data_IF_708189206621
#
_entry.id   IF_708189206621
#
_cell.length_a   1.000
_cell.length_b   1.000
_cell.length_c   1.000
_cell.angle_alpha   90.00
_cell.angle_beta   90.00
_cell.angle_gamma   90.00
#
_symmetry.space_group_name_H-M   'P 1'
#
loop_
_entity.id
_entity.type
_entity.pdbx_description
1 polymer ?
#
# COMPACT_ATOMS: atom_id res chain seq x y z
N UNK A 1 -12.83 23.33 27.45
CA UNK A 1 -13.34 22.20 26.27
C UNK A 1 -15.23 21.86 26.97
N UNK A 2 -15.55 22.19 28.06
CA UNK A 2 -16.60 21.72 28.21
C UNK A 2 -17.97 22.61 27.41
N UNK A 3 -17.37 24.01 27.46
CA UNK A 3 -18.27 25.13 26.65
C UNK A 3 -18.13 24.94 24.97
N UNK A 4 -17.25 24.11 24.83
CA UNK A 4 -17.23 23.83 23.26
C UNK A 4 -17.88 22.44 22.49
N UNK A 5 -18.16 21.56 23.67
CA UNK A 5 -18.72 20.18 23.38
C UNK A 5 -20.29 19.92 24.17
N UNK A 6 -21.04 19.52 23.60
CA UNK A 6 -21.93 19.32 24.02
C UNK A 6 -22.60 18.43 25.01
N UNK A 7 -21.16 17.90 25.80
CA UNK A 7 -21.07 17.04 27.02
C UNK A 7 -21.20 18.06 27.93
N UNK A 8 -22.00 17.27 29.33
CA UNK A 8 -21.60 17.93 30.45
C UNK A 8 -19.50 17.46 31.11
N UNK A 9 -19.85 18.03 32.21
CA UNK A 9 -18.94 18.12 32.87
C UNK A 9 -17.69 17.05 33.13
N UNK A 10 -18.68 16.13 33.73
CA UNK A 10 -18.29 14.56 34.09
C UNK A 10 -17.81 14.24 33.14
N UNK A 11 -18.76 13.88 31.75
CA UNK A 11 -18.95 13.00 30.64
C UNK A 11 -16.97 13.74 29.86
N UNK A 12 -16.74 15.25 30.38
CA UNK A 12 -15.69 14.98 29.70
C UNK A 12 -14.35 14.96 30.25
N UNK A 13 -14.52 15.21 31.04
CA UNK A 13 -13.40 14.88 32.40
C UNK A 13 -12.99 13.29 31.73
N UNK A 14 -14.28 12.33 32.13
CA UNK A 14 -14.01 10.85 31.95
C UNK A 14 -13.63 10.82 30.32
N UNK A 15 -13.41 11.39 29.29
CA UNK A 15 -13.33 11.07 28.26
C UNK A 15 -11.54 11.90 27.90
N UNK A 16 -11.26 12.86 28.93
CA UNK A 16 -10.22 13.13 28.88
C UNK A 16 -9.04 12.32 29.55
N UNK A 17 -9.53 11.46 30.68
CA UNK A 17 -9.15 10.74 31.40
C UNK A 17 -8.75 9.41 30.73
N UNK A 18 -9.40 9.02 30.13
CA UNK A 18 -9.80 7.97 28.67
C UNK A 18 -8.60 7.99 27.57
N UNK A 19 -8.64 9.21 26.61
CA UNK A 19 -7.50 9.62 26.06
C UNK A 19 -6.00 9.74 26.80
N UNK A 20 -6.20 10.04 28.02
CA UNK A 20 -4.91 10.01 29.02
C UNK A 20 -3.93 8.57 29.11
N UNK A 21 -5.23 8.02 29.50
CA UNK A 21 -4.93 6.34 29.83
C UNK A 21 -4.47 5.36 28.70
N UNK A 22 -5.08 5.60 27.53
CA UNK A 22 -4.80 5.20 26.44
C UNK A 22 -3.68 6.38 25.54
N UNK A 23 -2.97 6.92 26.16
CA UNK A 23 -1.46 7.74 26.21
C UNK A 23 -1.91 8.39 24.65
N UNK A 24 -2.83 9.25 24.25
CA UNK A 24 -3.32 10.21 23.15
C UNK A 24 -3.36 11.85 23.98
N UNK A 25 -3.59 11.80 25.27
CA UNK A 25 -3.61 12.72 25.87
C UNK A 25 -2.33 12.91 26.82
N UNK A 26 -1.65 13.94 26.82
CA UNK A 26 -0.76 13.96 28.57
C UNK A 26 -0.95 15.02 28.88
N UNK A 27 -1.00 14.93 30.48
CA UNK A 27 -1.13 16.36 31.13
C UNK A 27 -0.17 16.93 31.12
N UNK A 28 -0.14 18.35 31.23
CA UNK A 28 1.08 19.06 31.86
C UNK A 28 0.96 19.11 33.24
N UNK A 29 2.08 18.74 33.97
CA UNK A 29 2.11 18.48 35.34
C UNK A 29 2.66 20.27 36.23
N UNK A 30 3.06 20.97 35.14
CA UNK A 30 2.69 22.74 35.96
C UNK A 30 1.44 23.37 35.73
N UNK A 31 0.64 23.09 34.36
CA UNK A 31 -0.46 23.84 34.22
C UNK A 31 -2.20 22.91 34.43
N UNK A 32 -1.41 21.58 34.40
CA UNK A 32 -3.09 20.96 34.80
C UNK A 32 -3.69 20.57 33.70
N UNK A 33 -2.71 21.47 32.40
CA UNK A 33 -4.15 21.09 30.91
C UNK A 33 -3.51 20.40 30.28
N UNK A 34 -4.47 19.61 29.60
CA UNK A 34 -3.78 18.39 28.61
C UNK A 34 -3.63 18.65 27.25
N UNK A 35 -2.40 18.44 26.69
CA UNK A 35 -1.96 18.44 25.47
C UNK A 35 -2.15 16.99 24.72
N UNK A 36 -1.06 17.48 23.50
CA UNK A 36 -1.70 15.97 22.44
C UNK A 36 -0.08 15.31 22.92
N UNK A 37 -0.30 13.88 23.08
CA UNK A 37 0.73 13.40 23.53
C UNK A 37 2.08 12.97 22.45
N UNK A 38 2.86 12.43 22.32
CA UNK A 38 4.32 12.06 21.29
C UNK A 38 3.19 10.91 20.75
N UNK A 39 1.89 10.16 20.64
CA UNK A 39 1.82 8.94 19.95
C UNK A 39 0.80 9.49 19.18
N UNK A 40 0.12 10.65 19.28
CA UNK A 40 -0.45 11.62 18.11
C UNK A 40 0.56 12.30 16.92
N UNK A 41 1.64 12.29 17.38
CA UNK A 41 2.79 12.88 16.69
C UNK A 41 2.99 11.69 15.75
N UNK A 42 3.44 10.43 16.23
CA UNK A 42 3.76 9.17 15.75
C UNK A 42 3.16 8.98 14.59
N UNK A 43 1.50 8.95 14.83
CA UNK A 43 0.35 8.70 14.30
C UNK A 43 0.06 9.86 12.87
N UNK A 44 0.55 10.95 12.90
CA UNK A 44 0.52 12.39 11.78
C UNK A 44 1.78 12.20 11.24
N UNK A 45 2.47 11.74 11.86
CA UNK A 45 4.31 10.85 10.76
C UNK A 45 4.15 10.46 9.51
N UNK A 46 3.50 9.49 9.92
CA UNK A 46 3.02 8.22 8.66
C UNK A 46 1.89 8.63 8.07
N UNK A 47 0.99 9.62 8.39
CA UNK A 47 0.12 9.95 7.52
C UNK A 47 0.42 11.21 6.61
N UNK A 48 1.42 11.74 6.98
CA UNK A 48 2.35 12.91 6.15
C UNK A 48 3.04 12.47 5.08
N UNK A 49 4.03 11.26 5.74
CA UNK A 49 4.58 10.41 4.77
C UNK A 49 3.79 10.05 3.42
N UNK A 50 2.58 9.65 3.92
CA UNK A 50 1.59 8.95 2.74
C UNK A 50 1.19 10.09 1.59
N UNK A 51 1.18 11.48 2.60
CA UNK A 51 0.32 12.63 1.80
C UNK A 51 1.42 13.35 0.51
N UNK A 52 2.80 13.23 1.18
CA UNK A 52 3.84 12.98 0.72
C UNK A 52 3.97 11.99 -0.66
N UNK A 53 3.74 11.23 -0.60
CA UNK A 53 3.67 9.81 -1.87
C UNK A 53 2.45 9.94 -2.23
N UNK A 54 1.51 10.39 -1.98
CA UNK A 54 0.06 10.95 -3.03
C UNK A 54 0.75 11.65 -3.95
N UNK A 55 0.79 12.83 -3.46
CA UNK A 55 1.07 14.12 -4.14
C UNK A 55 1.97 13.51 -5.32
N UNK A 56 3.64 13.41 -5.10
CA UNK A 56 5.08 12.88 -5.67
C UNK A 56 3.60 11.87 -6.96
N UNK A 57 3.16 10.94 -5.89
CA UNK A 57 2.67 9.75 -7.38
C UNK A 57 1.60 10.27 -8.67
N UNK A 58 1.12 11.36 -8.22
CA UNK A 58 -0.60 11.91 -8.71
C UNK A 58 -0.40 12.03 -10.50
N UNK A 59 0.73 12.48 -10.82
CA UNK A 59 1.01 12.76 -12.32
C UNK A 59 1.75 11.31 -12.93
N UNK A 60 2.65 10.85 -12.05
CA UNK A 60 2.92 9.17 -12.99
C UNK A 60 1.76 8.08 -12.75
N UNK A 61 0.97 8.40 -11.89
CA UNK A 61 -0.49 7.21 -11.61
C UNK A 61 -1.20 7.86 -12.75
N UNK A 62 -1.56 9.18 -13.56
CA UNK A 62 -1.72 9.63 -14.32
C UNK A 62 -1.89 9.39 -15.65
N UNK A 63 -0.32 9.12 -15.85
CA UNK A 63 0.14 9.15 -17.68
C UNK A 63 0.19 7.74 -17.58
N UNK A 64 0.66 6.85 -16.57
CA UNK A 64 0.25 5.43 -16.64
C UNK A 64 -1.16 4.89 -17.13
N UNK A 65 -2.31 5.45 -16.66
CA UNK A 65 -4.02 5.16 -16.48
C UNK A 65 -3.76 5.97 -18.23
N UNK A 66 -3.25 7.17 -18.40
CA UNK A 66 -3.58 7.40 -19.97
C UNK A 66 -2.91 6.39 -20.89
N UNK A 67 -1.73 6.14 -20.79
CA UNK A 67 -1.02 5.12 -21.65
C UNK A 67 -1.61 3.42 -21.61
N UNK A 68 -2.19 2.84 -20.51
CA UNK A 68 -2.51 1.64 -20.21
C UNK A 68 -3.84 1.67 -20.39
N UNK A 69 -5.11 2.42 -20.30
CA UNK A 69 -6.32 2.37 -20.15
C UNK A 69 -6.77 1.40 -18.95
N UNK A 70 -6.28 0.53 -18.05
CA UNK A 70 -6.62 0.06 -16.95
C UNK A 70 -6.63 1.09 -15.58
N UNK A 71 -6.90 0.10 -14.75
CA UNK A 71 -6.74 1.28 -13.35
C UNK A 71 -5.65 1.27 -12.50
N UNK A 72 -5.21 2.36 -11.92
CA UNK A 72 -4.03 2.34 -11.37
C UNK A 72 -4.52 2.96 -10.26
N UNK A 73 -3.43 1.96 -9.06
CA UNK A 73 -3.40 1.95 -7.89
C UNK A 73 -2.36 2.59 -7.24
N UNK A 74 -2.24 2.79 -6.08
CA UNK A 74 -1.13 3.19 -5.27
C UNK A 74 -1.28 2.94 -3.67
N UNK A 75 -0.56 1.81 -3.43
CA UNK A 75 -0.64 0.78 -2.17
C UNK A 75 0.11 1.54 -0.83
N UNK A 76 -0.15 1.03 -0.18
CA UNK A 76 1.05 0.59 0.89
C UNK A 76 0.52 -0.50 1.93
N UNK A 77 1.95 -1.10 2.66
CA UNK A 77 1.82 -2.47 3.10
C UNK A 77 1.53 -2.04 4.70
N UNK A 78 -0.14 -2.81 4.93
CA UNK A 78 -0.39 -2.90 6.62
C UNK A 78 -0.31 -4.21 6.86
N UNK A 79 0.32 -4.56 7.73
CA UNK A 79 0.47 -6.26 8.03
C UNK A 79 0.45 -6.85 7.15
N UNK A 80 -0.49 -8.03 6.64
CA UNK A 80 -0.50 -9.02 5.87
C UNK A 80 -1.31 -8.17 4.77
N UNK A 81 -1.72 -7.67 4.67
CA UNK A 81 -2.75 -6.76 3.51
C UNK A 81 -1.74 -5.72 3.26
N UNK A 82 -2.16 -4.91 1.82
CA UNK A 82 -2.59 -3.96 1.11
C UNK A 82 -3.05 -3.46 1.52
N UNK A 83 -3.15 -1.73 2.10
CA UNK A 83 -4.17 -0.82 1.47
C UNK A 83 -4.06 0.19 0.06
N UNK A 84 -5.31 0.13 -0.40
CA UNK A 84 -5.47 0.92 -1.62
C UNK A 84 -5.47 3.00 -1.02
N UNK A 85 -4.46 3.80 -1.23
CA UNK A 85 -4.31 5.02 -0.93
C UNK A 85 -4.81 6.05 -1.87
N UNK A 86 -4.80 5.57 -2.62
CA UNK A 86 -4.85 6.24 -4.16
C UNK A 86 -5.15 5.33 -5.51
N UNK A 87 -5.69 5.82 -6.51
CA UNK A 87 -6.41 5.02 -7.55
C UNK A 87 -6.80 6.08 -8.70
N UNK A 88 -6.21 5.94 -9.64
CA UNK A 88 -7.27 6.00 -11.13
C UNK A 88 -8.23 5.16 -11.77
N UNK A 89 -9.60 5.33 -11.87
CA UNK A 89 -10.45 4.35 -12.58
C UNK A 89 -10.27 4.37 -13.90
N UNK A 90 -10.25 2.81 -14.49
CA UNK A 90 -10.16 2.31 -15.92
C UNK A 90 -11.17 3.63 -16.79
N UNK A 91 -10.99 3.96 -18.14
CA UNK A 91 -12.04 4.56 -18.37
C UNK A 91 -13.34 4.03 -19.24
N UNK A 92 -13.01 2.33 -19.16
CA UNK A 92 -13.65 1.20 -19.83
C UNK A 92 -14.54 0.38 -18.96
N UNK A 93 -16.11 0.07 -19.70
CA UNK A 93 -17.28 -0.26 -18.63
C UNK A 93 -17.01 -1.34 -17.76
N UNK A 94 -15.76 -2.46 -18.62
CA UNK A 94 -15.83 -3.41 -17.78
C UNK A 94 -13.49 -3.21 -16.93
N UNK A 95 -14.04 -2.84 -15.91
CA UNK A 95 -12.75 -2.62 -15.36
C UNK A 95 -12.35 -3.46 -13.75
N UNK A 96 -11.04 -3.66 -13.28
CA UNK A 96 -11.25 -4.38 -11.81
C UNK A 96 -11.32 -3.16 -10.74
N UNK A 97 -12.80 -3.51 -10.13
CA UNK A 97 -13.23 -2.93 -9.06
C UNK A 97 -12.46 -2.65 -7.51
N UNK A 98 -12.16 -1.67 -7.00
CA UNK A 98 -11.93 -1.09 -6.15
C UNK A 98 -12.23 0.06 -5.06
N UNK A 99 -11.57 0.12 -3.90
CA UNK A 99 -11.79 1.56 -3.37
C UNK A 99 -10.69 2.17 -2.58
N UNK A 100 -10.85 3.37 -2.11
CA UNK A 100 -9.59 3.48 -2.04
C UNK A 100 -10.19 3.76 -0.23
N UNK A 101 -8.77 2.77 0.65
CA UNK A 101 -8.78 2.77 1.82
C UNK A 101 -9.43 1.44 1.80
N UNK A 102 -9.75 0.37 0.98
CA UNK A 102 -10.40 -0.88 0.67
C UNK A 102 -8.79 -1.83 0.84
N UNK A 103 -8.84 -3.26 1.59
CA UNK A 103 -7.57 -4.20 1.49
C UNK A 103 -7.87 -5.14 0.74
N UNK A 104 -6.46 -5.28 0.24
CA UNK A 104 -6.34 -7.02 -0.37
C UNK A 104 -4.98 -7.59 0.07
N UNK A 105 -5.15 -9.07 0.29
CA UNK A 105 -4.49 -10.11 0.55
C UNK A 105 -2.94 -9.82 0.07
N UNK A 106 -2.10 -9.23 0.71
CA UNK A 106 -0.95 -8.69 0.16
C UNK A 106 0.01 -9.95 -0.94
N UNK A 107 -0.24 -11.22 -0.55
CA UNK A 107 0.64 -12.17 -0.97
C UNK A 107 -0.15 -12.77 -2.64
N UNK A 108 -1.28 -12.06 -2.75
CA UNK A 108 -2.20 -12.21 -3.97
C UNK A 108 -2.43 -11.38 -4.69
N UNK A 109 -1.94 -10.55 -4.62
CA UNK A 109 -2.00 -9.02 -5.74
C UNK A 109 -0.69 -8.75 -6.04
N UNK A 110 -0.36 -8.20 -7.10
CA UNK A 110 0.52 -7.54 -8.17
C UNK A 110 1.29 -6.45 -7.33
N UNK A 111 0.74 -5.48 -6.72
CA UNK A 111 0.93 -4.95 -5.71
C UNK A 111 1.87 -4.81 -4.53
N UNK A 112 1.08 -5.69 -3.77
CA UNK A 112 1.49 -6.54 -2.52
C UNK A 112 2.79 -7.92 -2.79
N UNK A 113 2.90 -8.33 -3.76
CA UNK A 113 3.63 -9.24 -3.93
C UNK A 113 5.35 -8.17 -4.35
N UNK A 114 4.81 -7.26 -4.74
CA UNK A 114 6.06 -6.10 -4.97
C UNK A 114 6.57 -5.69 -3.99
N UNK A 115 5.66 -5.34 -3.00
CA UNK A 115 6.22 -4.89 -1.93
C UNK A 115 6.56 -6.00 -0.46
N UNK A 116 6.01 -6.69 -0.71
CA UNK A 116 6.55 -7.98 0.17
C UNK A 116 7.81 -8.58 -0.25
N UNK A 117 8.32 -8.71 -1.51
CA UNK A 117 9.71 -9.01 -2.31
C UNK A 117 11.23 -8.97 -1.63
N UNK A 118 10.62 -7.11 -0.92
CA UNK A 118 11.69 -6.15 -0.46
C UNK A 118 11.61 -6.24 1.41
N UNK A 119 10.59 -7.20 1.97
CA UNK A 119 10.30 -7.36 3.37
C UNK A 119 11.45 -8.32 4.03
N UNK A 120 11.15 -8.15 5.40
CA UNK A 120 12.34 -8.84 6.10
C UNK A 120 11.36 -10.55 5.87
N UNK A 121 12.38 -11.37 6.08
CA UNK A 121 12.09 -13.15 6.05
C UNK A 121 11.36 -13.06 6.93
N UNK A 122 10.51 -12.80 8.04
CA UNK A 122 10.13 -12.73 9.57
C UNK A 122 8.39 -12.51 8.90
N UNK A 123 8.52 -11.57 8.47
CA UNK A 123 7.41 -11.07 7.82
C UNK A 123 6.72 -12.12 6.83
N UNK A 124 7.02 -12.48 5.71
CA UNK A 124 6.87 -13.64 4.99
C UNK A 124 6.65 -14.29 5.31
N UNK A 125 7.85 -15.05 6.56
CA UNK A 125 7.03 -16.21 7.40
C UNK A 125 5.62 -16.25 7.77
N UNK A 126 5.32 -15.47 8.61
CA UNK A 126 4.66 -15.02 9.23
C UNK A 126 3.09 -14.94 8.18
N UNK A 127 3.41 -14.47 7.16
CA UNK A 127 1.97 -14.43 5.69
C UNK A 127 2.41 -15.84 5.67
N UNK A 128 3.40 -16.51 5.05
CA UNK A 128 3.39 -18.03 4.85
C UNK A 128 2.79 -18.95 5.66
N UNK A 129 2.45 -18.80 6.80
CA UNK A 129 1.77 -19.74 7.74
C UNK A 129 0.45 -19.58 7.71
N UNK A 130 -0.14 -18.30 7.14
CA UNK A 130 -1.96 -17.78 7.18
C UNK A 130 -1.69 -17.95 5.48
N UNK A 131 -1.22 -18.77 4.56
CA UNK A 131 -1.74 -18.37 2.90
C UNK A 131 -3.44 -18.53 2.73
N UNK A 132 -4.28 -17.90 2.78
CA UNK A 132 -5.53 -18.24 1.79
C UNK A 132 -4.93 -18.26 0.21
N UNK A 133 -5.81 -19.39 0.22
CA UNK A 133 -6.17 -19.79 -1.31
C UNK A 133 -7.26 -19.76 -1.85
N UNK A 134 -7.70 -18.19 -3.00
CA UNK A 134 -8.80 -17.94 -3.12
C UNK A 134 -8.88 -18.37 -4.48
N UNK A 135 -8.09 -19.34 -5.45
CA UNK A 135 -8.02 -19.29 -6.54
C UNK A 135 -7.55 -20.88 -6.20
N UNK A 136 -7.65 -21.35 -8.20
CA UNK A 136 -6.55 -23.03 -8.22
C UNK A 136 -5.29 -22.50 -8.57
N UNK A 137 -5.00 -20.97 -8.32
CA UNK A 137 -3.66 -20.56 -9.04
C UNK A 137 -2.55 -20.77 -7.92
N UNK A 138 -1.23 -20.49 -8.34
CA UNK A 138 -0.30 -21.29 -8.09
C UNK A 138 0.57 -20.88 -6.81
N UNK A 139 -0.06 -19.97 -6.22
CA UNK A 139 1.03 -19.13 -4.82
C UNK A 139 -0.21 -19.61 -3.28
N UNK A 140 0.57 -21.26 -3.02
CA UNK A 140 -0.49 -22.19 -2.16
C UNK A 140 0.47 -22.61 -0.88
N UNK A 141 1.77 -21.63 -1.22
CA UNK A 141 3.10 -22.50 0.14
C UNK A 141 3.59 -21.14 0.04
N UNK A 142 4.20 -21.20 1.54
CA UNK A 142 5.87 -20.20 1.74
C UNK A 142 6.78 -20.44 0.92
N UNK A 143 7.35 -21.89 0.44
CA UNK A 143 8.32 -22.27 -0.76
C UNK A 143 7.84 -21.27 -2.07
N UNK A 144 6.38 -21.70 -2.35
CA UNK A 144 6.22 -20.77 -3.69
C UNK A 144 6.23 -19.18 -3.65
N UNK A 145 5.95 -18.81 -2.71
CA UNK A 145 5.60 -17.57 -2.38
C UNK A 145 7.12 -16.66 -2.06
N UNK A 146 8.00 -17.44 -1.13
CA UNK A 146 9.37 -17.35 -1.29
C UNK A 146 9.95 -17.06 -2.95
N UNK A 147 9.86 -17.97 -3.85
CA UNK A 147 10.73 -18.52 -4.84
C UNK A 147 9.84 -17.05 -5.62
N UNK A 148 8.56 -16.82 -5.90
CA UNK A 148 8.71 -16.03 -6.64
C UNK A 148 8.87 -14.75 -6.42
N UNK A 149 8.99 -14.24 -5.01
CA UNK A 149 9.39 -13.03 -4.40
C UNK A 149 10.77 -12.51 -5.10
N UNK A 150 11.60 -13.71 -4.84
CA UNK A 150 13.36 -13.86 -5.24
C UNK A 150 13.04 -13.60 -7.20
N UNK A 151 12.01 -14.55 -7.86
CA UNK A 151 12.25 -13.44 -8.66
C UNK A 151 11.64 -12.36 -9.27
N UNK A 152 10.49 -11.45 -8.31
CA UNK A 152 10.45 -9.96 -8.35
C UNK A 152 11.10 -9.47 -7.94
N UNK A 153 12.50 -9.58 -7.13
CA UNK A 153 13.43 -8.92 -6.75
C UNK A 153 14.68 -8.61 -8.51
N UNK A 154 14.34 -9.84 -9.08
CA UNK A 154 15.12 -10.14 -9.63
C UNK A 154 15.17 -9.16 -11.06
N UNK A 155 13.31 -9.18 -11.22
CA UNK A 155 12.59 -8.47 -12.31
C UNK A 155 12.65 -7.24 -12.46
N UNK A 156 12.28 -6.66 -11.10
CA UNK A 156 11.76 -5.44 -10.26
C UNK A 156 10.53 -5.24 -10.77
N UNK A 157 9.69 -5.75 -10.85
CA UNK A 157 7.91 -6.08 -10.82
C UNK A 157 7.43 -6.71 -10.72
N UNK A 158 6.18 -7.25 -9.77
CA UNK A 158 5.28 -8.31 -9.58
C UNK A 158 4.18 -8.27 -10.46
N UNK A 159 3.48 -9.84 -10.96
CA UNK A 159 2.77 -10.04 -11.67
C UNK A 159 1.21 -10.78 -10.53
N UNK A 160 0.05 -10.37 -11.22
CA UNK A 160 -1.26 -11.16 -10.36
C UNK A 160 -1.70 -11.75 -11.74
N UNK A 161 -2.01 -12.71 -11.98
CA UNK A 161 -2.69 -13.74 -12.68
C UNK A 161 -3.98 -14.50 -12.38
N UNK A 162 -4.56 -13.54 -11.48
CA UNK A 162 -5.82 -13.70 -11.00
C UNK A 162 -5.89 -15.06 -9.31
N UNK A 163 -4.27 -14.85 -8.96
CA UNK A 163 -4.43 -15.66 -7.55
C UNK A 163 -5.69 -14.91 -6.57
N UNK A 164 -6.05 -13.88 -6.27
CA UNK A 164 -6.58 -13.29 -5.57
C UNK A 164 -8.52 -12.98 -6.45
N UNK A 165 -8.57 -13.08 -7.62
CA UNK A 165 -9.93 -12.60 -8.21
C UNK A 165 -9.13 -13.34 -9.39
N UNK A 166 -9.86 -14.26 -10.26
CA UNK A 166 -9.26 -15.59 -11.47
C UNK A 166 -9.77 -14.63 -12.44
N UNK A 167 -10.81 -13.76 -12.68
CA UNK A 167 -10.44 -13.02 -14.14
C UNK A 167 -9.61 -11.15 -14.27
N UNK A 168 -9.26 -11.35 -12.56
CA UNK A 168 -8.23 -10.16 -12.95
C UNK A 168 -6.85 -10.51 -12.58
N UNK A 169 -6.36 -9.68 -13.65
CA UNK A 169 -4.80 -9.79 -13.47
C UNK A 169 -3.97 -8.36 -13.39
N UNK A 170 -2.80 -8.13 -12.92
CA UNK A 170 -2.61 -7.12 -12.34
C UNK A 170 -1.10 -7.09 -12.44
N UNK A 171 0.21 -6.09 -12.73
CA UNK A 171 1.61 -5.98 -12.32
C UNK A 171 1.77 -4.38 -11.80
N UNK A 172 2.54 -4.46 -10.98
CA UNK A 172 3.02 -3.39 -10.29
C UNK A 172 4.89 -3.75 -10.08
N UNK A 173 5.37 -2.33 -9.53
CA UNK A 173 6.46 -1.90 -9.24
C UNK A 173 6.93 -1.80 -7.77
N UNK A 174 8.09 -1.84 -7.19
CA UNK A 174 8.14 -1.31 -5.77
C UNK A 174 8.11 -0.12 -5.84
N UNK A 175 8.15 1.30 -4.94
CA UNK A 175 8.38 2.06 -4.55
C UNK A 175 9.19 2.48 -3.02
N UNK A 176 10.58 3.29 -3.66
CA UNK A 176 11.53 3.21 -2.31
C UNK A 176 11.78 4.51 -1.92
N UNK A 177 11.54 4.22 -0.49
CA UNK A 177 11.71 5.80 -0.04
C UNK A 177 13.63 6.29 0.03
N UNK A 178 13.56 7.27 1.05
CA UNK A 178 15.24 7.67 0.41
C UNK A 178 15.82 7.09 1.09
N UNK A 179 15.60 6.31 2.55
CA UNK A 179 15.97 5.40 2.90
C UNK A 179 16.34 3.74 2.57
N UNK A 180 15.86 3.62 1.18
CA UNK A 180 15.80 2.58 0.34
C UNK A 180 14.72 1.53 0.69
N UNK A 181 14.12 1.90 1.97
CA UNK A 181 12.99 1.05 2.02
C UNK A 181 11.47 1.01 1.37
N UNK A 182 11.24 -0.22 1.16
CA UNK A 182 9.71 -0.40 0.26
C UNK A 182 8.94 -0.87 1.50
N UNK A 183 8.06 0.55 1.20
CA UNK A 183 6.27 0.24 2.04
C UNK A 183 5.25 0.74 0.91
N UNK A 184 5.46 1.28 -0.09
CA UNK A 184 4.63 1.24 -1.28
C UNK A 184 4.81 0.69 -2.47
N UNK A 185 3.96 0.70 -3.54
CA UNK A 185 3.96 -0.19 -4.56
C UNK A 185 3.10 1.09 -5.24
N UNK A 186 3.20 0.88 -6.98
CA UNK A 186 2.34 1.53 -7.83
C UNK A 186 2.07 0.04 -9.00
N UNK A 187 0.86 -0.20 -9.49
CA UNK A 187 0.50 -0.90 -10.20
C UNK A 187 -0.89 -0.63 -11.30
N UNK A 188 -1.07 -1.44 -11.79
CA UNK A 188 -2.20 -1.22 -12.86
C UNK A 188 -3.14 -3.08 -12.44
N UNK A 189 -3.91 -2.93 -12.62
CA UNK A 189 -5.09 -4.25 -12.92
C UNK A 189 -6.04 -3.69 -14.10
N UNK A 190 -6.69 -4.61 -14.62
CA UNK A 190 -7.42 -5.01 -15.39
C UNK A 190 -8.16 -6.56 -15.60
N UNK A 191 -9.02 -6.67 -16.43
CA UNK A 191 -9.67 -7.84 -16.40
C UNK A 191 -8.96 -8.84 -17.76
N UNK A 192 -8.25 -10.11 -17.09
CA UNK A 192 -7.80 -11.09 -17.51
C UNK A 192 -7.19 -11.06 -19.36
N UNK A 193 -8.57 -10.95 -19.87
CA UNK A 193 -9.22 -10.76 -20.98
C UNK A 193 -8.51 -9.59 -22.30
N UNK A 194 -8.01 -8.53 -21.06
CA UNK A 194 -7.13 -6.84 -21.69
C UNK A 194 -5.99 -7.18 -21.17
N UNK A 195 -5.40 -7.04 -20.41
CA UNK A 195 -4.59 -7.29 -19.32
C UNK A 195 -3.87 -8.65 -19.50
N UNK A 196 -3.90 -8.94 -20.56
CA UNK A 196 -3.34 -10.46 -20.86
C UNK A 196 -1.66 -10.47 -20.71
N UNK A 197 -0.96 -11.58 -20.48
CA UNK A 197 0.28 -11.77 -20.26
C UNK A 197 1.46 -10.90 -21.32
N UNK A 198 0.91 -11.43 -22.18
CA UNK A 198 1.68 -10.18 -23.32
C UNK A 198 1.54 -8.84 -23.65
N UNK A 199 0.40 -8.61 -22.93
CA UNK A 199 -0.15 -7.26 -22.75
C UNK A 199 0.94 -6.63 -21.21
N UNK A 200 1.01 -7.64 -20.41
CA UNK A 200 1.91 -7.22 -19.10
C UNK A 200 3.21 -7.43 -19.27
N UNK A 201 3.69 -7.87 -20.25
CA UNK A 201 4.64 -7.79 -20.81
C UNK A 201 5.63 -6.86 -21.73
N UNK A 202 4.42 -6.07 -22.35
CA UNK A 202 4.59 -4.84 -23.13
C UNK A 202 4.56 -3.29 -22.26
N UNK A 203 3.97 -3.22 -21.50
CA UNK A 203 3.43 -2.59 -20.29
C UNK A 203 4.83 -2.52 -18.96
N UNK A 204 5.43 -3.53 -18.30
CA UNK A 204 5.89 -3.90 -17.56
C UNK A 204 6.99 -2.63 -17.35
N UNK A 205 8.09 -2.40 -18.32
CA UNK A 205 8.57 -1.15 -18.44
C UNK A 205 8.06 -0.21 -18.11
N UNK A 206 7.05 0.50 -18.72
CA UNK A 206 6.36 1.76 -18.05
C UNK A 206 5.97 1.81 -16.65
N UNK A 207 5.43 0.47 -16.19
CA UNK A 207 4.78 0.28 -14.66
C UNK A 207 6.50 0.60 -13.90
N UNK A 208 7.75 0.10 -14.13
CA UNK A 208 9.04 -0.18 -13.07
C UNK A 208 9.07 1.76 -13.42
N UNK A 209 9.73 2.35 -14.68
CA UNK A 209 9.60 3.68 -14.34
C UNK A 209 8.56 4.42 -14.29
N UNK A 210 7.39 4.34 -14.09
CA UNK A 210 7.00 5.35 -12.75
C UNK A 210 7.11 4.68 -11.52
N UNK A 211 7.42 3.51 -10.61
CA UNK A 211 7.47 3.58 -10.09
C UNK A 211 8.85 3.98 -9.36
N UNK A 212 10.06 3.98 -10.16
CA UNK A 212 11.32 4.88 -10.11
C UNK A 212 11.19 5.85 -10.35
N UNK A 213 10.17 6.70 -10.79
CA UNK A 213 10.50 8.15 -10.95
C UNK A 213 9.85 8.47 -9.50
N UNK A 214 8.46 7.67 -9.07
CA UNK A 214 8.08 8.66 -7.50
C UNK A 214 9.13 8.13 -6.75
N UNK A 215 9.66 7.25 -6.79
CA UNK A 215 11.11 7.01 -5.53
C UNK A 215 12.25 8.10 -6.03
N UNK A 216 12.51 8.30 -6.83
CA UNK A 216 13.24 9.67 -7.15
C UNK A 216 12.41 11.06 -6.54
N UNK A 217 11.18 11.02 -6.95
CA UNK A 217 10.96 12.40 -6.54
C UNK A 217 10.62 12.40 -4.79
N UNK A 218 10.81 10.67 -4.18
CA UNK A 218 10.74 10.48 -2.64
C UNK A 218 11.91 10.66 -1.98
N UNK A 219 12.98 11.50 -3.47
CA UNK A 219 14.88 11.11 -2.56
C UNK A 219 15.25 9.57 -2.84
N UNK A 220 15.07 8.91 -3.34
CA UNK A 220 15.94 7.48 -3.72
C UNK A 220 16.49 7.81 -4.81
N UNK A 221 18.10 7.17 -4.77
CA UNK A 221 19.14 7.55 -5.38
C UNK A 221 20.08 6.21 -5.78
N UNK A 222 19.56 5.50 -5.50
CA UNK A 222 19.92 4.10 -6.18
C UNK A 222 19.67 3.67 -7.00
N UNK A 223 20.39 2.50 -8.42
CA UNK A 223 20.07 1.91 -8.81
C UNK A 223 19.08 0.79 -8.85
N UNK A 224 18.22 0.11 -9.62
CA UNK A 224 17.84 -1.47 -9.57
C UNK A 224 19.94 -1.97 -9.54
N UNK A 225 20.28 -2.00 -8.73
CA UNK A 225 21.62 -3.84 -8.46
C UNK A 225 20.89 -4.86 -8.56
#
# INVERSE_FOLDING_TARGET
MAAQTELNESNVQSALEAFEFAGYLAREPATGRYGLSLKLWGLGVGLLSRLDLKREAQRHLSELALRTRETVHLSVLTGADVIYIDKIDSPELLHASSEIGGKAPAHAVAIGKAILAFQPAHIIEAIGRNLAVFTPKPVNSLEALQHELSTIRSLGYAVNLGEWRGAVYGLAAPIRRADGVVEAAVGISGPSTRLTSDMIALVAEQVVEAADDISRGLGYRGGWG
#
